data_IF_586441966885
#
_entry.id   IF_586441966885
#
_cell.length_a   1.000
_cell.length_b   1.000
_cell.length_c   1.000
_cell.angle_alpha   90.00
_cell.angle_beta   90.00
_cell.angle_gamma   90.00
#
_symmetry.space_group_name_H-M   'P 1'
#
loop_
_entity.id
_entity.type
_entity.pdbx_description
1 polymer ?
#
# COMPACT_ATOMS: atom_id res chain seq x y z
N UNK A 1 -6.89 -39.02 -30.10
CA UNK A 1 -8.28 -37.83 -29.85
C UNK A 1 -8.05 -37.77 -28.29
N UNK A 2 -8.15 -39.29 -27.89
CA UNK A 2 -9.22 -39.36 -26.11
C UNK A 2 -7.52 -38.74 -25.47
N UNK A 3 -6.41 -38.86 -25.78
CA UNK A 3 -5.37 -38.39 -24.80
C UNK A 3 -4.63 -37.11 -24.81
N UNK A 4 -5.23 -36.46 -26.03
CA UNK A 4 -5.10 -35.04 -26.00
C UNK A 4 -6.33 -34.20 -24.75
N UNK A 5 -7.15 -34.72 -25.17
CA UNK A 5 -8.04 -34.12 -23.74
C UNK A 5 -8.14 -34.42 -22.43
N UNK A 6 -7.15 -35.46 -21.92
CA UNK A 6 -6.99 -35.81 -21.09
C UNK A 6 -5.49 -34.75 -20.48
N UNK A 7 -4.49 -34.23 -21.82
CA UNK A 7 -4.08 -33.57 -21.10
C UNK A 7 -4.15 -32.26 -21.07
N UNK A 8 -5.31 -32.09 -22.42
CA UNK A 8 -5.58 -30.58 -21.65
C UNK A 8 -6.21 -30.24 -20.10
N UNK A 9 -7.07 -31.54 -20.24
CA UNK A 9 -7.65 -31.21 -18.65
C UNK A 9 -6.60 -30.83 -17.63
N UNK A 10 -5.79 -31.66 -17.28
CA UNK A 10 -4.15 -31.40 -16.74
C UNK A 10 -3.74 -30.06 -16.58
N UNK A 11 -3.09 -29.53 -17.87
CA UNK A 11 -3.25 -28.58 -17.95
C UNK A 11 -4.05 -27.45 -17.29
N UNK A 12 -5.29 -27.63 -17.68
CA UNK A 12 -6.10 -26.59 -16.92
C UNK A 12 -6.47 -27.06 -15.45
N UNK A 13 -6.04 -27.76 -14.79
CA UNK A 13 -6.39 -27.65 -13.50
C UNK A 13 -4.69 -26.97 -12.66
N UNK A 14 -4.01 -27.30 -13.59
CA UNK A 14 -2.61 -26.51 -12.88
C UNK A 14 -3.28 -25.08 -12.55
N UNK A 15 -3.61 -24.61 -13.45
CA UNK A 15 -3.54 -22.74 -13.52
C UNK A 15 -4.84 -22.51 -12.56
N UNK A 16 -5.37 -23.53 -11.38
CA UNK A 16 -6.27 -23.28 -10.57
C UNK A 16 -5.51 -22.01 -9.06
N UNK A 17 -3.89 -22.64 -9.41
CA UNK A 17 -3.44 -21.46 -8.08
C UNK A 17 -2.16 -20.31 -8.40
N UNK A 18 -2.94 -19.35 -8.99
CA UNK A 18 -2.22 -17.78 -9.57
C UNK A 18 -2.07 -17.70 -8.11
N UNK A 19 -1.06 -17.61 -7.28
CA UNK A 19 -0.40 -16.99 -6.03
C UNK A 19 -0.23 -15.38 -6.83
N UNK A 20 -1.12 -14.21 -6.39
CA UNK A 20 -0.19 -13.15 -6.59
C UNK A 20 0.54 -12.49 -5.41
N UNK A 21 1.54 -11.65 -6.01
CA UNK A 21 2.25 -11.23 -5.44
C UNK A 21 1.85 -10.52 -3.42
N UNK A 22 1.96 -9.95 -2.92
CA UNK A 22 1.92 -9.54 -2.01
C UNK A 22 2.34 -7.58 -1.90
N UNK A 23 2.45 -7.37 -2.70
CA UNK A 23 3.27 -5.90 -3.22
C UNK A 23 2.30 -4.79 -2.67
N UNK A 24 0.93 -4.96 -3.17
CA UNK A 24 -0.01 -3.78 -2.85
C UNK A 24 -0.66 -4.48 -2.01
N UNK A 25 -0.92 -4.80 -0.99
CA UNK A 25 -1.71 -5.77 0.43
C UNK A 25 -2.32 -4.62 1.06
N UNK A 26 -1.26 -3.59 1.62
CA UNK A 26 -1.49 -2.68 2.65
C UNK A 26 -2.08 -1.34 1.91
N UNK A 27 -3.26 -0.41 2.22
CA UNK A 27 -3.07 1.30 1.55
C UNK A 27 -3.50 1.51 2.32
N UNK A 28 -2.31 2.50 3.03
CA UNK A 28 -2.59 3.62 4.28
C UNK A 28 -3.66 4.73 3.34
N UNK A 29 -4.09 5.23 3.77
CA UNK A 29 -5.41 6.64 3.51
C UNK A 29 -5.01 7.31 4.67
N UNK A 30 -6.21 8.55 4.39
CA UNK A 30 -6.02 9.80 5.07
C UNK A 30 -5.12 10.91 4.93
N UNK A 31 -5.38 11.46 6.35
CA UNK A 31 -4.38 12.50 6.79
C UNK A 31 -4.76 13.70 5.31
N UNK A 32 -4.44 14.91 5.81
CA UNK A 32 -4.95 16.23 4.68
C UNK A 32 -4.54 17.30 5.85
N UNK A 33 -4.03 18.78 4.72
CA UNK A 33 -3.48 19.99 4.96
C UNK A 33 -4.26 20.14 6.62
N UNK A 34 -5.81 19.82 6.20
CA UNK A 34 -6.26 20.07 7.53
C UNK A 34 -6.11 19.09 8.88
N UNK A 35 -4.88 19.86 9.34
CA UNK A 35 -4.65 19.22 10.82
C UNK A 35 -5.60 19.58 11.87
N UNK A 36 -5.98 19.33 12.61
CA UNK A 36 -6.71 19.52 14.21
C UNK A 36 -5.91 19.06 15.21
N UNK A 37 -5.30 20.28 15.51
CA UNK A 37 -4.72 20.20 16.93
C UNK A 37 -5.72 19.51 17.85
N UNK A 38 -6.44 19.34 17.94
CA UNK A 38 -7.55 18.73 19.22
C UNK A 38 -7.59 17.30 18.88
N UNK A 39 -7.74 17.01 17.80
CA UNK A 39 -7.67 15.57 17.02
C UNK A 39 -6.82 14.56 18.17
N UNK A 40 -7.36 13.67 18.91
CA UNK A 40 -6.22 12.91 19.48
C UNK A 40 -6.74 10.91 19.09
N UNK A 41 -6.57 10.69 17.81
CA UNK A 41 -6.63 9.63 17.18
C UNK A 41 -5.66 10.38 15.54
N UNK A 42 -4.60 10.76 16.17
CA UNK A 42 -3.72 10.92 15.18
C UNK A 42 -3.28 9.62 14.26
N UNK A 43 -3.05 9.90 12.97
CA UNK A 43 -2.85 8.78 12.14
C UNK A 43 -2.95 8.26 11.15
N UNK A 44 -2.74 7.34 10.50
CA UNK A 44 -3.33 6.82 8.82
C UNK A 44 -4.28 5.58 9.15
N UNK A 45 -5.90 5.48 8.61
CA UNK A 45 -5.88 4.42 8.61
C UNK A 45 -5.23 3.69 7.13
N UNK A 46 -5.32 2.16 7.73
CA UNK A 46 -4.84 1.14 6.97
C UNK A 46 -5.75 0.04 6.45
N UNK A 47 -6.67 0.12 4.93
CA UNK A 47 -7.08 -0.95 4.74
C UNK A 47 -5.90 -2.18 4.00
N UNK A 48 -5.69 -2.88 4.94
CA UNK A 48 -5.29 -4.60 4.28
C UNK A 48 -6.03 -5.63 3.79
N UNK A 49 -5.63 -6.03 2.58
CA UNK A 49 -5.91 -6.93 1.56
C UNK A 49 -5.39 -8.68 2.49
N UNK A 50 -4.53 -8.41 3.52
CA UNK A 50 -3.43 -9.69 4.00
C UNK A 50 -4.42 -10.48 4.88
N UNK A 51 -5.83 -11.05 3.84
CA UNK A 51 -6.85 -11.64 4.30
C UNK A 51 -7.25 -13.13 3.72
N UNK A 52 -7.65 -14.40 4.81
CA UNK A 52 -8.10 -15.55 4.13
C UNK A 52 -9.00 -15.49 3.18
N UNK A 53 -9.85 -14.43 3.36
CA UNK A 53 -11.36 -14.21 2.78
C UNK A 53 -11.39 -13.49 1.45
N UNK A 54 -10.22 -12.87 1.58
CA UNK A 54 -9.91 -11.38 0.26
C UNK A 54 -11.26 -10.47 1.05
N UNK A 55 -11.49 -10.37 2.24
CA UNK A 55 -12.23 -8.96 2.16
C UNK A 55 -10.79 -8.18 3.26
N UNK A 56 -11.20 -6.97 3.09
CA UNK A 56 -10.09 -6.25 3.58
C UNK A 56 -10.73 -5.92 5.22
N UNK A 57 -9.67 -5.92 5.85
CA UNK A 57 -9.77 -5.27 7.75
C UNK A 57 -9.44 -3.82 7.16
N UNK A 58 -9.69 -2.86 8.26
CA UNK A 58 -9.35 -2.00 8.61
C UNK A 58 -8.88 -1.04 9.87
N UNK A 59 -8.05 -1.13 10.00
CA UNK A 59 -7.38 -0.31 11.54
C UNK A 59 -6.65 1.02 11.43
N UNK A 60 -6.28 2.08 12.33
CA UNK A 60 -5.90 3.25 12.57
C UNK A 60 -4.28 2.58 12.85
N UNK A 61 -2.93 3.21 12.05
CA UNK A 61 -1.50 3.45 12.78
C UNK A 61 -1.29 4.80 13.17
N UNK A 62 -1.46 4.79 14.46
CA UNK A 62 -1.14 6.49 15.22
C UNK A 62 0.44 6.75 14.81
N UNK A 63 1.15 6.40 14.75
CA UNK A 63 3.00 6.65 13.96
C UNK A 63 2.86 7.59 12.93
N UNK A 64 1.80 6.87 11.99
CA UNK A 64 2.35 7.54 10.39
C UNK A 64 1.76 8.71 10.23
N UNK A 65 2.76 9.49 9.75
CA UNK A 65 2.56 11.33 9.68
C UNK A 65 2.30 11.55 7.93
N UNK A 66 2.82 10.68 7.05
CA UNK A 66 2.47 11.13 5.49
C UNK A 66 1.39 11.38 5.27
N UNK A 67 1.32 12.92 4.36
CA UNK A 67 0.00 13.29 4.11
C UNK A 67 -0.16 13.08 2.79
N UNK A 68 -1.51 12.38 2.42
CA UNK A 68 -1.91 11.98 1.23
C UNK A 68 -2.58 12.95 0.06
N UNK A 69 -2.51 14.30 0.70
CA UNK A 69 -3.67 15.24 0.15
C UNK A 69 -4.00 14.84 -1.16
N UNK A 70 -2.80 15.03 -1.69
CA UNK A 70 -2.58 15.45 -3.25
C UNK A 70 -2.24 13.87 -3.92
N UNK A 71 -1.57 12.97 -3.83
CA UNK A 71 -1.14 11.27 -4.10
C UNK A 71 -0.60 10.70 -3.26
N UNK A 72 -0.88 9.48 -3.20
CA UNK A 72 -0.67 8.19 -2.37
C UNK A 72 0.22 7.15 -3.15
N UNK A 73 1.09 6.28 -2.59
CA UNK A 73 1.21 5.23 -3.40
C UNK A 73 1.54 4.48 -2.36
N UNK A 74 1.38 3.18 -2.18
CA UNK A 74 1.76 2.16 -1.28
C UNK A 74 2.84 0.87 -1.60
N UNK A 75 3.62 0.30 -0.76
CA UNK A 75 4.54 -0.40 -1.32
C UNK A 75 4.76 -1.48 -0.10
N UNK A 76 4.61 -2.91 -0.37
CA UNK A 76 5.01 -4.28 0.29
C UNK A 76 6.06 -5.10 -0.14
N UNK A 77 6.44 -5.59 0.92
CA UNK A 77 7.23 -7.04 0.02
C UNK A 77 6.35 -7.92 -0.42
N UNK A 78 6.90 -9.34 -0.60
CA UNK A 78 6.33 -10.49 -1.27
C UNK A 78 5.79 -10.85 -0.25
N UNK A 79 6.18 -10.54 0.67
CA UNK A 79 5.12 -11.09 2.04
C UNK A 79 3.90 -11.04 2.44
N UNK A 80 3.75 -9.32 2.28
CA UNK A 80 2.79 -8.35 1.81
C UNK A 80 3.21 -7.38 3.45
N UNK A 81 4.83 -7.72 3.97
CA UNK A 81 4.62 -6.67 5.04
C UNK A 81 4.95 -4.70 4.58
N UNK A 82 4.32 -4.44 4.88
CA UNK A 82 4.42 -2.77 4.69
C UNK A 82 6.32 -2.18 4.25
N UNK A 83 6.58 -1.99 3.47
CA UNK A 83 7.79 -1.13 3.13
C UNK A 83 7.86 0.54 3.34
N UNK A 84 6.96 0.86 2.44
CA UNK A 84 7.08 2.45 2.66
C UNK A 84 5.87 2.59 1.49
N UNK A 85 5.52 4.09 2.05
CA UNK A 85 4.12 4.70 1.20
C UNK A 85 5.04 6.62 0.71
N UNK A 86 4.66 6.95 -0.25
CA UNK A 86 5.13 7.99 -0.61
C UNK A 86 3.32 9.20 -1.33
N UNK A 87 3.66 10.34 -0.81
CA UNK A 87 2.68 11.19 -1.70
C UNK A 87 3.19 12.03 -2.52
N UNK A 88 4.63 11.42 -3.33
CA UNK A 88 5.06 12.31 -4.46
C UNK A 88 5.89 13.19 -3.96
N UNK A 89 5.79 13.78 -2.69
CA UNK A 89 7.10 14.83 -2.13
C UNK A 89 7.67 14.78 -1.07
N UNK A 90 6.86 12.67 -0.45
CA UNK A 90 7.86 12.76 0.79
C UNK A 90 7.53 11.36 0.39
N UNK A 91 8.60 10.29 0.97
CA UNK A 91 8.35 8.62 0.92
C UNK A 91 8.55 8.39 2.45
N UNK A 92 7.77 7.87 3.17
CA UNK A 92 7.63 7.14 4.97
C UNK A 92 8.36 5.94 4.40
N UNK A 93 9.20 5.05 5.16
CA UNK A 93 9.50 4.04 5.11
C UNK A 93 8.97 3.17 6.56
N UNK A 94 9.21 2.38 7.35
CA UNK A 94 8.82 1.46 7.85
C UNK A 94 9.24 2.37 9.46
N UNK A 95 8.37 1.92 10.06
CA UNK A 95 8.45 2.30 11.49
C UNK A 95 8.38 4.24 11.72
N UNK A 96 6.93 4.67 10.65
CA UNK A 96 7.07 6.07 10.77
C UNK A 96 8.74 7.30 10.39
N UNK A 97 9.82 6.33 9.81
CA UNK A 97 11.32 6.78 9.42
C UNK A 97 11.11 7.31 7.84
N UNK A 98 10.98 8.57 7.82
CA UNK A 98 11.65 9.33 6.08
C UNK A 98 12.69 7.95 6.00
N UNK A 99 12.53 7.82 4.21
CA UNK A 99 13.14 7.38 3.55
C UNK A 99 14.68 7.69 3.52
N UNK A 100 15.63 7.55 2.75
CA UNK A 100 16.85 8.33 2.88
C UNK A 100 16.91 9.03 1.83
N UNK A 101 16.83 10.58 1.58
CA UNK A 101 16.29 11.25 0.29
C UNK A 101 15.41 11.00 -0.24
N UNK A 102 14.35 10.42 0.74
CA UNK A 102 13.30 10.27 0.57
C UNK A 102 12.03 11.55 0.74
N UNK A 103 13.04 12.53 1.03
CA UNK A 103 11.96 14.32 0.66
C UNK A 103 12.41 14.97 -0.35
N UNK A 104 11.58 16.09 -0.37
CA UNK A 104 12.21 17.03 -1.66
C UNK A 104 11.45 16.74 -2.94
N UNK A 105 11.64 15.20 -3.42
CA UNK A 105 10.90 15.19 -4.05
C UNK A 105 9.84 15.34 -5.17
N UNK A 106 9.18 16.53 -4.96
CA UNK A 106 8.13 17.41 -5.35
C UNK A 106 8.65 18.52 -5.33
N UNK A 107 9.46 19.01 -4.93
CA UNK A 107 10.50 20.74 -4.81
C UNK A 107 9.81 21.64 -5.97
N UNK A 108 10.23 21.07 -6.83
CA UNK A 108 10.24 22.00 -8.52
C UNK A 108 9.01 22.72 -8.53
N UNK A 109 7.66 22.58 -7.73
CA UNK A 109 6.38 23.21 -7.82
C UNK A 109 5.84 23.85 -6.28
N UNK A 110 6.42 24.42 -5.48
CA UNK A 110 6.53 25.46 -4.27
C UNK A 110 6.58 26.71 -4.88
N UNK A 111 7.58 27.15 -6.43
CA UNK A 111 7.53 28.34 -6.58
C UNK A 111 6.14 28.99 -7.22
N UNK A 112 4.75 28.67 -6.89
CA UNK A 112 3.85 29.36 -7.65
C UNK A 112 2.55 28.93 -6.67
N UNK A 113 2.90 29.38 -5.08
CA UNK A 113 2.00 30.70 -5.19
C UNK A 113 1.75 31.11 -4.00
#
# INVERSE_FOLDING_TARGET
>A
MKLNFILLYILLLFNTIAYTQKHDFKWLMGYSFADNPYDTGWGCAIMDFDTPDGNPIFYEEKYKRIDFNRSGANICDRLGNYLFASNGGYIEGPNDSLMFNGDDLGTILNTRN
#
